data_IF_057613062284
#
_entry.id   IF_057613062284
#
_cell.length_a   1.000
_cell.length_b   1.000
_cell.length_c   1.000
_cell.angle_alpha   90.00
_cell.angle_beta   90.00
_cell.angle_gamma   90.00
#
_symmetry.space_group_name_H-M   'P 1'
#
loop_
_entity.id
_entity.type
_entity.pdbx_description
1 polymer ?
#
# COMPACT_ATOMS: atom_id res chain seq x y z
N UNK A 1 -12.40 52.16 46.24
CA UNK A 1 -12.48 51.03 46.65
C UNK A 1 -14.00 50.83 46.60
N UNK A 2 -14.17 49.51 45.84
CA UNK A 2 -13.77 48.11 45.24
C UNK A 2 -14.06 47.33 45.06
N UNK A 3 -14.49 46.84 43.20
CA UNK A 3 -14.59 46.03 42.88
C UNK A 3 -16.51 46.25 43.23
N UNK A 4 -17.00 46.50 42.03
CA UNK A 4 -18.15 46.16 41.90
C UNK A 4 -18.17 44.74 40.98
N UNK A 5 -18.53 43.77 41.79
CA UNK A 5 -18.09 42.03 41.37
C UNK A 5 -19.24 42.35 40.58
N UNK A 6 -19.29 42.07 39.35
CA UNK A 6 -20.45 42.15 38.35
C UNK A 6 -20.14 40.62 38.34
N UNK A 7 -20.95 39.86 39.54
CA UNK A 7 -21.13 38.64 39.42
C UNK A 7 -22.93 38.31 38.11
N UNK A 8 -21.88 37.68 36.83
CA UNK A 8 -22.66 37.96 35.90
C UNK A 8 -23.81 36.62 36.59
N UNK A 9 -25.26 37.19 36.58
CA UNK A 9 -26.39 36.30 37.36
C UNK A 9 -26.70 35.46 36.17
N UNK A 10 -26.04 34.66 35.79
CA UNK A 10 -26.15 33.16 34.69
C UNK A 10 -27.77 33.03 35.06
N UNK A 11 -28.79 33.20 34.44
CA UNK A 11 -30.39 32.37 34.19
C UNK A 11 -29.87 30.76 34.11
N UNK A 12 -30.39 30.19 34.79
CA UNK A 12 -30.10 28.74 35.03
C UNK A 12 -31.40 28.64 33.41
N UNK A 13 -32.22 29.16 32.76
CA UNK A 13 -32.01 28.67 31.42
C UNK A 13 -30.37 28.93 30.49
N UNK A 14 -30.36 29.90 30.70
CA UNK A 14 -28.74 30.25 30.06
C UNK A 14 -27.53 29.46 29.47
N UNK A 15 -27.99 28.70 31.79
CA UNK A 15 -26.74 27.64 31.22
C UNK A 15 -27.23 26.60 30.52
N UNK A 16 -28.90 26.06 30.64
CA UNK A 16 -29.40 25.16 29.84
C UNK A 16 -29.04 25.06 28.11
N UNK A 17 -29.41 26.25 27.73
CA UNK A 17 -29.53 26.51 26.33
C UNK A 17 -27.62 26.47 25.82
N UNK A 18 -26.91 26.73 26.62
CA UNK A 18 -25.80 27.46 26.37
C UNK A 18 -24.74 25.78 26.04
N UNK A 19 -25.11 24.98 27.24
CA UNK A 19 -25.06 23.65 27.65
C UNK A 19 -25.91 22.55 26.25
N UNK A 20 -26.93 22.76 25.54
CA UNK A 20 -27.37 22.05 24.37
C UNK A 20 -26.66 22.57 23.19
N UNK A 21 -26.36 23.64 23.07
CA UNK A 21 -25.47 24.17 22.50
C UNK A 21 -24.28 23.63 22.05
N UNK A 22 -23.78 23.47 22.74
CA UNK A 22 -22.22 23.15 23.25
C UNK A 22 -22.28 21.42 22.80
N UNK A 23 -23.36 20.62 23.21
CA UNK A 23 -23.14 19.37 22.92
C UNK A 23 -24.04 18.81 21.30
N UNK A 24 -24.49 19.87 20.76
CA UNK A 24 -25.09 20.33 19.46
C UNK A 24 -23.98 20.06 18.68
N UNK A 25 -22.94 21.32 18.78
CA UNK A 25 -21.64 21.65 17.89
C UNK A 25 -21.12 20.25 18.32
N UNK A 26 -20.60 19.80 19.49
CA UNK A 26 -19.43 18.77 19.73
C UNK A 26 -20.59 17.31 18.66
N UNK A 27 -21.83 16.98 18.93
CA UNK A 27 -22.67 15.71 18.26
C UNK A 27 -22.24 15.96 16.52
N UNK A 28 -22.30 17.57 16.17
CA UNK A 28 -22.30 17.55 14.61
C UNK A 28 -20.63 17.61 13.87
N UNK A 29 -19.69 17.83 15.04
CA UNK A 29 -17.97 17.82 14.89
C UNK A 29 -17.79 16.39 14.92
N UNK A 30 -18.64 15.54 15.89
CA UNK A 30 -18.47 14.08 15.62
C UNK A 30 -18.44 13.36 14.40
N UNK A 31 -19.78 14.14 14.48
CA UNK A 31 -20.64 13.29 12.82
C UNK A 31 -19.38 13.84 11.59
N UNK A 32 -19.67 14.90 11.49
CA UNK A 32 -18.65 15.23 10.31
C UNK A 32 -17.50 14.23 10.40
N UNK A 33 -16.67 13.90 11.59
CA UNK A 33 -15.66 13.21 11.34
C UNK A 33 -15.74 11.69 10.76
N UNK A 34 -16.51 11.66 10.91
CA UNK A 34 -17.13 10.40 11.03
C UNK A 34 -17.82 10.15 9.59
N UNK A 35 -18.74 10.80 8.99
CA UNK A 35 -18.84 11.14 7.55
C UNK A 35 -17.75 11.10 6.44
N UNK A 36 -16.81 12.09 7.13
CA UNK A 36 -15.61 12.02 6.06
C UNK A 36 -14.49 10.79 6.37
N UNK A 37 -14.37 10.31 7.43
CA UNK A 37 -13.65 9.43 7.44
C UNK A 37 -14.45 7.41 6.18
N UNK A 38 -15.79 7.70 6.89
CA UNK A 38 -16.80 6.85 5.37
C UNK A 38 -16.35 7.09 4.48
N UNK A 39 -16.53 8.58 3.70
CA UNK A 39 -16.98 8.64 2.48
C UNK A 39 -15.28 8.23 2.26
N UNK A 40 -13.89 8.40 2.31
CA UNK A 40 -12.92 8.35 2.49
C UNK A 40 -12.61 6.66 2.10
N UNK A 41 -12.98 6.25 3.00
CA UNK A 41 -13.30 4.63 3.28
C UNK A 41 -13.75 3.93 1.96
N UNK A 42 -15.05 4.53 1.85
CA UNK A 42 -15.34 4.29 0.47
C UNK A 42 -14.77 4.35 -1.04
N UNK A 43 -14.36 6.19 -0.91
CA UNK A 43 -13.33 6.14 -2.39
C UNK A 43 -12.23 5.29 -2.02
N UNK A 44 -11.11 5.38 -1.08
CA UNK A 44 -10.43 3.76 -0.81
C UNK A 44 -11.02 2.68 -1.48
N UNK A 45 -11.82 2.28 -0.86
CA UNK A 45 -12.49 0.90 -1.35
C UNK A 45 -12.87 0.81 -3.20
N UNK A 46 -13.17 1.92 -3.34
CA UNK A 46 -14.07 2.03 -4.80
C UNK A 46 -12.96 2.07 -5.80
N UNK A 47 -11.93 2.96 -5.51
CA UNK A 47 -10.66 3.07 -6.33
C UNK A 47 -9.53 2.66 -6.12
N UNK A 48 -9.37 1.79 -5.22
CA UNK A 48 -8.13 0.86 -5.15
C UNK A 48 -8.72 -0.38 -5.97
N UNK A 49 -9.68 -0.37 -6.46
CA UNK A 49 -10.13 -2.14 -6.73
C UNK A 49 -9.33 -2.42 -7.88
N UNK A 50 -9.28 -1.16 -8.47
CA UNK A 50 -8.49 -1.12 -10.22
C UNK A 50 -6.77 -1.34 -10.05
N UNK A 51 -6.20 -0.73 -8.85
CA UNK A 51 -5.00 -0.19 -8.71
C UNK A 51 -3.88 -1.76 -8.45
N UNK A 52 -4.37 -2.64 -8.40
CA UNK A 52 -3.68 -4.73 -8.28
C UNK A 52 -3.37 -4.45 -9.72
N UNK A 53 -4.11 -4.17 -10.67
CA UNK A 53 -4.18 -4.29 -12.10
C UNK A 53 -2.68 -3.70 -12.65
N UNK A 54 -2.89 -2.44 -11.92
CA UNK A 54 -1.89 -1.04 -12.36
C UNK A 54 -0.38 -1.58 -12.02
N UNK A 55 -0.44 -1.74 -10.27
CA UNK A 55 0.72 -2.26 -10.24
C UNK A 55 1.04 -3.24 -10.35
N UNK A 56 0.62 -4.91 -10.46
CA UNK A 56 1.02 -5.42 -11.21
C UNK A 56 1.63 -5.51 -12.77
N UNK A 57 1.12 -4.41 -13.57
CA UNK A 57 1.37 -4.21 -14.80
C UNK A 57 2.60 -3.43 -14.97
N UNK A 58 2.93 -2.69 -13.73
CA UNK A 58 3.98 -1.68 -13.53
C UNK A 58 5.06 -2.64 -13.38
N UNK A 59 4.77 -3.30 -12.51
CA UNK A 59 6.00 -4.62 -12.00
C UNK A 59 6.24 -5.80 -12.94
N UNK A 60 5.39 -5.99 -13.26
CA UNK A 60 5.52 -6.77 -14.82
C UNK A 60 6.48 -6.26 -15.95
N UNK A 61 6.07 -4.53 -15.91
CA UNK A 61 6.96 -4.13 -17.10
C UNK A 61 8.08 -3.51 -16.40
N UNK A 62 9.00 -3.41 -15.22
CA UNK A 62 9.67 -3.05 -14.43
C UNK A 62 10.87 -4.51 -14.27
N UNK A 63 10.08 -5.55 -13.99
CA UNK A 63 10.63 -6.66 -14.22
C UNK A 63 11.22 -7.43 -15.68
N UNK A 64 10.27 -7.36 -17.11
CA UNK A 64 10.60 -7.15 -18.35
C UNK A 64 11.67 -6.28 -18.49
N UNK A 65 11.48 -4.77 -18.33
CA UNK A 65 12.74 -4.23 -18.74
C UNK A 65 14.23 -4.29 -17.93
N UNK A 66 13.99 -4.84 -16.64
CA UNK A 66 15.42 -5.36 -16.18
C UNK A 66 15.69 -6.71 -16.82
N UNK A 67 14.79 -7.87 -17.12
CA UNK A 67 15.32 -9.01 -17.29
C UNK A 67 16.62 -8.90 -18.65
N UNK A 68 15.40 -7.82 -19.72
CA UNK A 68 16.44 -7.56 -20.96
C UNK A 68 17.57 -6.95 -20.61
N UNK A 69 18.15 -5.73 -20.02
CA UNK A 69 18.35 -4.81 -19.56
C UNK A 69 19.49 -5.30 -18.30
N UNK A 70 19.74 -5.80 -18.49
CA UNK A 70 20.69 -7.17 -17.71
C UNK A 70 22.65 -6.39 -17.75
N UNK A 71 22.59 -5.22 -18.50
CA UNK A 71 23.48 -4.25 -18.49
C UNK A 71 23.64 -3.23 -17.17
N UNK A 72 22.80 -3.18 -16.64
CA UNK A 72 22.17 -1.74 -15.71
C UNK A 72 22.26 -2.44 -14.39
N UNK A 73 23.27 -2.01 -13.48
CA UNK A 73 23.64 -2.43 -11.98
C UNK A 73 22.40 -2.10 -11.07
N UNK A 74 21.28 -1.45 -11.62
CA UNK A 74 20.20 -0.92 -10.71
C UNK A 74 19.10 -1.99 -11.07
N UNK A 75 19.02 -2.68 -12.53
CA UNK A 75 17.90 -3.13 -12.83
C UNK A 75 18.37 -4.73 -12.55
N UNK A 76 19.59 -5.04 -12.28
CA UNK A 76 20.09 -6.35 -11.51
C UNK A 76 19.27 -6.36 -10.35
N UNK A 77 19.76 -5.47 -9.32
CA UNK A 77 19.52 -5.63 -7.95
C UNK A 77 18.24 -5.30 -7.73
N UNK A 78 17.71 -4.96 -8.15
CA UNK A 78 15.69 -4.87 -8.18
C UNK A 78 14.98 -6.66 -8.38
N UNK A 79 15.48 -6.88 -9.89
CA UNK A 79 15.61 -8.46 -10.18
C UNK A 79 15.77 -9.40 -9.15
N UNK A 80 16.62 -8.96 -8.44
CA UNK A 80 17.67 -10.18 -7.84
C UNK A 80 16.49 -10.16 -6.20
N UNK A 81 15.72 -8.96 -5.63
CA UNK A 81 15.17 -8.49 -4.90
C UNK A 81 14.12 -9.12 -4.92
N UNK A 82 13.27 -8.96 -6.46
CA UNK A 82 12.15 -9.43 -6.54
C UNK A 82 11.60 -11.24 -6.98
N UNK A 83 13.03 -11.96 -7.25
CA UNK A 83 12.73 -13.00 -7.69
C UNK A 83 13.40 -13.51 -6.31
N UNK A 84 14.20 -13.34 -5.03
CA UNK A 84 14.30 -13.50 -3.91
C UNK A 84 12.66 -13.62 -2.93
N UNK A 85 11.80 -12.78 -3.26
CA UNK A 85 10.54 -12.16 -2.59
C UNK A 85 9.77 -13.15 -2.84
N UNK A 86 10.03 -13.17 -4.29
CA UNK A 86 8.81 -13.84 -5.21
C UNK A 86 8.83 -15.37 -5.14
N UNK A 87 9.96 -16.00 -5.06
CA UNK A 87 10.10 -17.31 -5.45
C UNK A 87 9.95 -17.76 -6.76
N UNK A 88 10.56 -16.76 -7.68
CA UNK A 88 10.60 -16.73 -9.11
C UNK A 88 11.68 -16.65 -9.69
N UNK A 89 12.01 -17.24 -10.65
CA UNK A 89 13.52 -16.96 -11.69
C UNK A 89 12.65 -16.70 -13.32
N UNK A 90 13.50 -15.66 -13.64
CA UNK A 90 13.19 -14.89 -14.95
C UNK A 90 11.56 -14.62 -14.98
N UNK A 91 11.08 -14.38 -16.06
CA UNK A 91 10.03 -13.70 -16.52
C UNK A 91 9.03 -14.87 -16.68
N UNK A 92 9.69 -16.17 -17.78
CA UNK A 92 8.66 -17.80 -18.37
C UNK A 92 9.42 -18.84 -17.16
N UNK A 93 11.02 -18.73 -17.45
CA UNK A 93 12.21 -19.17 -16.33
C UNK A 93 13.42 -19.17 -15.93
N UNK A 94 14.01 -19.77 -15.68
CA UNK A 94 15.45 -19.80 -15.95
C UNK A 94 16.37 -19.74 -17.14
N UNK A 95 15.48 -20.06 -18.06
CA UNK A 95 16.24 -20.00 -19.42
C UNK A 95 15.70 -18.50 -19.81
N UNK A 96 15.33 -17.20 -19.47
CA UNK A 96 15.44 -16.08 -19.81
C UNK A 96 16.55 -15.69 -19.54
N UNK A 97 17.40 -16.38 -19.06
CA UNK A 97 18.71 -15.82 -18.66
C UNK A 97 20.20 -17.05 -19.49
N UNK A 98 20.69 -16.08 -19.88
CA UNK A 98 22.11 -17.05 -20.88
C UNK A 98 22.69 -18.36 -19.16
N UNK A 99 22.64 -19.40 -19.85
CA UNK A 99 23.32 -20.36 -18.82
C UNK A 99 24.16 -20.08 -17.65
N UNK A 100 25.18 -19.51 -18.31
CA UNK A 100 26.20 -18.71 -17.05
C UNK A 100 25.88 -17.53 -16.47
N UNK A 101 24.57 -17.10 -16.64
CA UNK A 101 24.25 -15.24 -16.02
C UNK A 101 22.95 -16.13 -15.18
N UNK A 102 22.35 -17.00 -14.92
CA UNK A 102 21.54 -16.84 -13.97
C UNK A 102 21.57 -16.49 -12.55
N UNK A 103 20.82 -15.86 -11.82
CA UNK A 103 21.22 -14.60 -10.26
C UNK A 103 20.64 -16.35 -9.72
N UNK A 104 21.78 -16.44 -8.12
CA UNK A 104 21.65 -17.19 -7.17
C UNK A 104 20.42 -16.89 -6.44
N UNK A 105 19.26 -15.81 -6.75
CA UNK A 105 18.02 -15.76 -6.34
C UNK A 105 17.19 -16.82 -7.03
N UNK A 106 17.26 -17.02 -8.28
CA UNK A 106 16.86 -17.90 -9.09
C UNK A 106 16.71 -19.37 -7.81
N UNK A 107 17.47 -19.61 -7.38
CA UNK A 107 18.10 -21.08 -6.91
C UNK A 107 16.89 -21.93 -5.79
N UNK A 108 16.61 -22.84 -5.79
CA UNK A 108 15.99 -23.23 -4.40
C UNK A 108 17.10 -23.75 -3.55
N UNK A 109 17.50 -23.44 -2.50
CA UNK A 109 18.57 -23.62 -1.40
C UNK A 109 20.04 -23.26 -2.10
N UNK A 110 20.39 -24.05 -3.52
CA UNK A 110 21.28 -24.26 -3.82
C UNK A 110 21.36 -24.66 -5.55
N UNK A 111 22.26 -23.46 -6.29
CA UNK A 111 22.06 -23.42 -7.60
C UNK A 111 23.10 -25.16 -8.25
N UNK A 112 24.12 -25.33 -7.56
CA UNK A 112 24.40 -26.69 -8.10
C UNK A 112 23.68 -27.53 -8.41
N UNK A 113 22.74 -28.44 -7.66
CA UNK A 113 21.64 -28.60 -7.80
C UNK A 113 20.68 -28.46 -9.16
N UNK A 114 21.00 -27.63 -10.11
CA UNK A 114 19.99 -26.80 -10.88
C UNK A 114 18.62 -26.94 -11.09
N UNK A 115 17.97 -26.58 -9.46
CA UNK A 115 16.63 -26.36 -8.93
C UNK A 115 16.38 -25.32 -9.20
N UNK A 116 15.87 -24.61 -9.98
CA UNK A 116 15.67 -23.48 -10.58
C UNK A 116 13.80 -22.93 -9.45
N UNK A 117 13.64 -21.81 -9.46
CA UNK A 117 11.93 -21.30 -8.79
C UNK A 117 11.29 -21.31 -10.41
N UNK A 118 10.13 -21.74 -10.25
CA UNK A 118 9.52 -21.28 -11.74
C UNK A 118 9.17 -19.74 -12.30
N UNK A 119 8.62 -19.77 -13.64
CA UNK A 119 8.89 -18.45 -13.99
C UNK A 119 8.05 -17.29 -13.13
N UNK A 120 8.14 -15.96 -12.88
CA UNK A 120 7.62 -15.23 -12.52
C UNK A 120 5.88 -14.75 -12.99
N UNK A 121 6.04 -14.68 -14.55
CA UNK A 121 4.91 -14.83 -14.95
C UNK A 121 3.67 -16.15 -14.68
N UNK A 122 3.76 -17.23 -13.89
CA UNK A 122 2.96 -17.94 -13.61
C UNK A 122 2.72 -17.76 -11.76
N UNK A 123 3.72 -16.75 -11.56
CA UNK A 123 3.50 -16.59 -9.73
C UNK A 123 2.74 -15.31 -10.04
N UNK A 124 2.86 -14.45 -11.03
CA UNK A 124 2.20 -13.22 -10.96
C UNK A 124 0.35 -13.69 -11.31
N UNK A 125 0.19 -14.61 -12.21
CA UNK A 125 -1.06 -14.71 -12.80
C UNK A 125 -1.74 -15.77 -11.83
N UNK A 126 -1.10 -16.26 -10.80
CA UNK A 126 -1.78 -17.18 -9.92
C UNK A 126 -2.03 -16.05 -8.56
N UNK A 127 -1.19 -15.34 -8.13
CA UNK A 127 -1.30 -14.33 -7.48
C UNK A 127 -2.54 -13.81 -7.51
N UNK A 128 -3.60 -13.57 -8.37
CA UNK A 128 -4.93 -13.76 -8.15
C UNK A 128 -5.46 -13.66 -6.96
N UNK A 129 -5.40 -12.54 -5.96
CA UNK A 129 -6.15 -12.26 -4.52
C UNK A 129 -7.43 -11.76 -5.17
#
# INVERSE_FOLDING_TARGET
>A
MDHDNEQIAISWWQIIVAATLILLLFATARLRKIILFLFFLLFIVRYMGPQDSVCKDSLKNVLWLAVNNAENPLAIGIIDYLQKQLKCCGWHSNKDYAEEKVPESCCINDCELQNYYPGCKDIFEKSSF
#
